data_IF_804391246202
#
_entry.id   IF_804391246202
#
_cell.length_a   1.000
_cell.length_b   1.000
_cell.length_c   1.000
_cell.angle_alpha   90.00
_cell.angle_beta   90.00
_cell.angle_gamma   90.00
#
_symmetry.space_group_name_H-M   'P 1'
#
loop_
_entity.id
_entity.type
_entity.pdbx_description
1 polymer ?
#
# COMPACT_ATOMS: atom_id res chain seq x y z
N UNK A 1 -50.38 -55.54 -31.65
CA UNK A 1 -51.75 -55.31 -30.57
C UNK A 1 -51.25 -53.56 -29.63
N UNK A 2 -52.16 -52.39 -30.04
CA UNK A 2 -51.78 -51.43 -29.30
C UNK A 2 -52.43 -50.94 -28.97
N UNK A 3 -52.58 -50.35 -27.68
CA UNK A 3 -53.62 -49.55 -26.84
C UNK A 3 -53.14 -48.56 -25.61
N UNK A 4 -53.38 -47.86 -25.82
CA UNK A 4 -52.83 -46.76 -24.88
C UNK A 4 -54.17 -46.41 -24.01
N UNK A 5 -53.20 -46.17 -23.19
CA UNK A 5 -54.33 -45.68 -21.84
C UNK A 5 -53.55 -44.61 -20.83
N UNK A 6 -53.55 -43.44 -21.01
CA UNK A 6 -53.12 -42.41 -20.07
C UNK A 6 -53.25 -42.49 -18.80
N UNK A 7 -52.56 -41.83 -17.85
CA UNK A 7 -52.78 -41.68 -16.53
C UNK A 7 -51.37 -40.46 -16.50
N UNK A 8 -51.51 -39.03 -16.14
CA UNK A 8 -52.03 -38.32 -15.58
C UNK A 8 -51.09 -37.87 -14.77
N UNK A 9 -50.28 -37.11 -14.53
CA UNK A 9 -49.31 -36.24 -13.88
C UNK A 9 -49.78 -35.79 -12.73
N UNK A 10 -48.89 -36.19 -11.32
CA UNK A 10 -49.40 -35.58 -10.54
C UNK A 10 -47.67 -35.62 -9.95
N UNK A 11 -47.23 -34.26 -9.50
CA UNK A 11 -45.61 -33.76 -9.54
C UNK A 11 -45.23 -34.32 -8.24
N UNK A 12 -44.26 -35.13 -8.22
CA UNK A 12 -43.20 -35.13 -7.63
C UNK A 12 -41.90 -34.33 -8.09
N UNK A 13 -41.98 -32.75 -8.19
CA UNK A 13 -40.65 -32.28 -8.26
C UNK A 13 -39.78 -33.09 -7.13
N UNK A 14 -38.77 -33.88 -7.35
CA UNK A 14 -38.02 -34.05 -6.77
C UNK A 14 -37.13 -32.56 -6.60
N UNK A 15 -37.39 -31.43 -5.52
CA UNK A 15 -36.73 -30.16 -5.16
C UNK A 15 -35.08 -30.89 -4.53
N UNK A 16 -34.30 -31.14 -5.42
CA UNK A 16 -32.90 -30.66 -5.30
C UNK A 16 -33.13 -29.29 -4.90
N UNK A 17 -32.69 -28.60 -3.57
CA UNK A 17 -32.21 -27.18 -3.02
C UNK A 17 -30.91 -27.61 -3.61
N UNK A 18 -30.26 -27.00 -4.71
CA UNK A 18 -28.89 -26.67 -4.87
C UNK A 18 -29.04 -25.30 -4.09
N UNK A 19 -28.62 -25.85 -2.55
CA UNK A 19 -27.65 -24.93 -1.63
C UNK A 19 -26.58 -25.07 -2.72
N UNK A 20 -26.14 -23.98 -3.65
CA UNK A 20 -25.48 -23.64 -4.16
C UNK A 20 -24.34 -22.59 -3.13
N UNK A 21 -23.54 -23.19 -2.86
CA UNK A 21 -22.50 -22.16 -1.65
C UNK A 21 -21.84 -22.11 -2.37
N UNK A 22 -21.82 -20.73 -2.57
CA UNK A 22 -21.13 -19.56 -3.58
C UNK A 22 -19.39 -19.93 -2.44
N UNK A 23 -18.77 -20.59 -3.03
CA UNK A 23 -17.58 -20.94 -2.71
C UNK A 23 -16.76 -20.05 -3.48
N UNK A 24 -16.83 -18.64 -2.72
CA UNK A 24 -15.11 -17.72 -3.25
C UNK A 24 -14.15 -17.80 -3.14
N UNK A 25 -13.32 -18.16 -4.34
CA UNK A 25 -11.84 -19.00 -4.03
C UNK A 25 -10.92 -17.33 -3.60
N UNK A 26 -11.53 -16.25 -3.98
CA UNK A 26 -10.99 -15.11 -3.03
C UNK A 26 -11.88 -13.62 -2.66
N UNK A 27 -11.50 -13.32 -1.93
CA UNK A 27 -12.26 -12.15 -1.09
C UNK A 27 -12.68 -11.26 -2.60
N UNK A 28 -14.48 -10.86 -2.44
CA UNK A 28 -14.64 -10.31 -3.52
C UNK A 28 -15.56 -8.93 -2.70
N UNK A 29 -15.88 -8.86 -1.58
CA UNK A 29 -16.73 -7.79 -0.81
C UNK A 29 -16.04 -6.53 -0.21
N UNK A 30 -14.69 -7.47 0.28
CA UNK A 30 -14.04 -6.20 1.30
C UNK A 30 -13.10 -5.32 0.18
N UNK A 31 -13.00 -3.85 0.59
CA UNK A 31 -12.55 -2.61 -0.10
C UNK A 31 -10.96 -2.86 -0.23
N UNK A 32 -10.38 -3.02 -1.41
CA UNK A 32 -9.53 -3.14 -1.48
C UNK A 32 -7.83 -2.03 -0.92
N UNK A 33 -6.97 -2.39 -0.46
CA UNK A 33 -5.88 -1.28 -0.26
C UNK A 33 -4.77 -1.07 -0.94
N UNK A 34 -4.40 0.32 -1.10
CA UNK A 34 -3.39 0.60 -1.66
C UNK A 34 -2.98 1.90 -1.41
N UNK A 35 -1.68 1.78 -1.22
CA UNK A 35 -0.94 2.64 0.04
C UNK A 35 0.65 2.91 -0.15
N UNK A 36 0.98 4.18 -0.74
CA UNK A 36 2.72 4.38 -0.59
C UNK A 36 2.52 3.94 1.21
N UNK A 37 3.97 3.43 1.18
CA UNK A 37 5.03 3.67 2.63
C UNK A 37 5.20 5.34 2.42
N UNK A 38 5.17 5.95 3.42
CA UNK A 38 5.62 7.15 3.08
C UNK A 38 6.42 7.78 4.93
N UNK A 39 7.28 8.96 4.95
CA UNK A 39 7.55 9.03 5.81
C UNK A 39 7.16 9.78 6.52
N UNK A 40 6.44 9.78 7.71
CA UNK A 40 5.66 10.53 8.22
C UNK A 40 6.33 11.79 8.84
N UNK A 41 6.33 13.31 8.51
CA UNK A 41 6.71 14.38 8.83
C UNK A 41 5.92 15.24 9.49
N UNK A 42 4.32 14.88 9.79
CA UNK A 42 3.51 15.54 10.13
C UNK A 42 1.81 15.32 10.19
N UNK A 43 1.36 15.64 11.19
CA UNK A 43 -0.28 15.61 11.22
C UNK A 43 -0.67 17.30 10.86
N UNK A 44 -2.02 16.96 10.27
CA UNK A 44 -2.51 18.41 10.21
C UNK A 44 -4.49 18.15 10.54
N UNK A 45 -4.64 19.43 10.51
CA UNK A 45 -6.24 19.28 10.70
C UNK A 45 -6.77 19.95 9.92
N UNK A 46 -8.22 19.74 9.36
CA UNK A 46 -8.91 19.88 8.22
C UNK A 46 -9.91 21.29 8.51
N UNK A 47 -9.76 22.65 8.08
CA UNK A 47 -10.23 23.96 8.18
C UNK A 47 -11.59 23.56 8.36
N UNK A 48 -12.19 23.03 6.85
CA UNK A 48 -13.68 22.42 6.88
C UNK A 48 -13.66 21.18 6.61
N UNK A 49 -14.80 20.10 6.43
CA UNK A 49 -15.00 18.96 6.10
C UNK A 49 -15.11 18.94 4.33
N UNK A 50 -14.47 17.79 3.60
CA UNK A 50 -14.48 18.09 2.38
C UNK A 50 -15.41 17.09 1.41
N UNK A 51 -16.17 17.46 0.86
CA UNK A 51 -17.14 16.43 -0.15
C UNK A 51 -16.47 15.64 -0.91
N UNK A 52 -16.99 14.70 -1.71
CA UNK A 52 -17.07 13.93 -2.51
C UNK A 52 -16.52 14.14 -3.66
N UNK A 53 -15.74 14.11 -4.57
CA UNK A 53 -15.22 14.83 -6.09
C UNK A 53 -14.37 16.03 -5.44
N UNK A 54 -14.35 16.54 -4.76
CA UNK A 54 -13.76 17.60 -4.07
C UNK A 54 -11.88 17.58 -4.49
N UNK A 55 -11.19 18.37 -5.39
CA UNK A 55 -10.36 17.82 -5.66
C UNK A 55 -8.56 19.01 -5.25
N UNK A 56 -9.51 19.39 -4.03
CA UNK A 56 -8.74 20.70 -3.15
C UNK A 56 -9.18 20.70 -1.48
N UNK A 57 -8.45 20.77 -0.87
CA UNK A 57 -9.06 20.94 1.04
C UNK A 57 -8.51 22.03 1.37
N UNK A 58 -8.97 22.52 2.69
CA UNK A 58 -8.28 23.36 3.55
C UNK A 58 -7.77 23.17 4.55
N UNK A 59 -6.33 23.53 4.60
CA UNK A 59 -6.13 22.82 6.11
C UNK A 59 -5.98 23.88 7.29
N UNK A 60 -5.98 23.49 8.65
CA UNK A 60 -5.62 24.82 9.21
C UNK A 60 -4.20 25.77 9.24
N UNK A 61 -3.98 26.56 9.73
CA UNK A 61 -2.98 27.02 9.40
C UNK A 61 -1.50 26.99 10.09
N UNK A 62 -0.45 26.83 9.43
CA UNK A 62 0.74 26.17 10.47
C UNK A 62 1.04 24.84 10.02
N UNK A 63 0.66 24.19 8.88
CA UNK A 63 0.65 23.06 8.60
C UNK A 63 2.07 23.19 7.45
N UNK A 64 2.98 22.27 7.26
CA UNK A 64 4.76 22.08 6.74
C UNK A 64 3.79 21.66 5.29
N UNK A 65 3.09 20.83 4.81
CA UNK A 65 2.55 20.45 3.49
C UNK A 65 3.04 21.13 2.15
N UNK A 66 3.64 20.65 1.79
CA UNK A 66 4.48 20.98 0.16
C UNK A 66 4.20 20.05 -1.07
N UNK A 67 4.17 20.86 -2.26
CA UNK A 67 3.96 19.89 -3.23
C UNK A 67 4.91 18.43 -3.54
N UNK A 68 4.16 17.82 -3.66
CA UNK A 68 5.31 16.29 -4.52
C UNK A 68 4.91 15.33 -2.72
N UNK A 69 4.24 16.21 -2.08
CA UNK A 69 3.85 15.04 -0.33
C UNK A 69 2.63 14.38 -0.53
N UNK A 70 2.63 13.35 0.12
CA UNK A 70 1.72 12.20 -0.27
C UNK A 70 0.47 12.76 1.45
N UNK A 71 -0.32 12.97 1.26
CA UNK A 71 -1.15 13.54 2.28
C UNK A 71 -2.50 12.27 2.33
N UNK A 72 -2.51 11.87 3.80
CA UNK A 72 -3.34 10.44 4.07
C UNK A 72 -4.45 11.06 4.88
N UNK A 73 -5.89 10.35 4.40
CA UNK A 73 -7.14 10.69 5.15
C UNK A 73 -7.35 9.89 5.97
N UNK A 74 -7.95 9.76 7.13
CA UNK A 74 -8.31 8.79 7.72
C UNK A 74 -9.61 9.31 8.87
N UNK A 75 -11.07 8.48 8.53
CA UNK A 75 -11.71 8.82 9.26
C UNK A 75 -12.97 7.01 9.05
N UNK A 76 -13.24 6.90 10.33
CA UNK A 76 -13.93 6.02 10.70
C UNK A 76 -13.73 4.75 10.18
N UNK A 77 -14.06 4.19 8.45
CA UNK A 77 -13.51 2.91 7.89
C UNK A 77 -13.35 3.28 6.67
N UNK A 78 -12.93 4.89 6.50
CA UNK A 78 -12.42 5.05 5.35
C UNK A 78 -10.94 5.33 5.47
N UNK A 79 -10.15 5.49 4.29
CA UNK A 79 -8.87 5.80 3.97
C UNK A 79 -8.93 6.36 2.71
N UNK A 80 -7.67 7.68 2.49
CA UNK A 80 -7.30 7.89 1.06
C UNK A 80 -5.71 8.54 1.46
N UNK A 81 -5.06 7.83 0.16
CA UNK A 81 -3.91 8.59 -0.05
C UNK A 81 -4.04 9.81 -1.32
N UNK A 82 -3.21 10.61 -1.24
CA UNK A 82 -3.34 11.47 -2.60
C UNK A 82 -2.10 12.22 -2.83
N UNK A 83 -1.43 12.73 -3.59
CA UNK A 83 -0.22 13.74 -3.33
C UNK A 83 -0.82 15.00 -3.54
N UNK A 84 0.18 15.67 -3.40
CA UNK A 84 -0.69 17.48 -3.01
C UNK A 84 0.43 18.10 -5.06
N UNK A 85 -0.23 18.50 -5.16
CA UNK A 85 -0.08 19.07 -6.77
C UNK A 85 0.56 20.64 -6.40
N UNK A 86 -0.45 21.28 -5.55
CA UNK A 86 -0.18 22.91 -4.98
C UNK A 86 -0.46 23.02 -3.64
N UNK A 87 0.14 23.89 -3.24
CA UNK A 87 -0.23 24.87 -2.14
C UNK A 87 -0.12 26.15 -1.78
N UNK A 88 -1.42 27.09 -1.90
CA UNK A 88 -1.56 28.30 -1.76
C UNK A 88 -2.18 28.31 -0.75
N UNK A 89 -1.11 28.51 0.30
CA UNK A 89 -1.30 28.81 1.68
C UNK A 89 -2.43 27.60 2.91
N UNK A 90 -3.31 27.62 2.74
CA UNK A 90 -3.87 26.67 3.74
C UNK A 90 -4.69 26.29 2.47
N UNK A 91 -5.13 26.62 1.18
CA UNK A 91 -5.91 25.35 0.17
C UNK A 91 -4.59 24.62 -0.79
N UNK A 92 -4.79 23.60 -0.69
CA UNK A 92 -4.02 22.40 -1.26
C UNK A 92 -4.86 21.94 -2.14
N UNK A 93 -4.51 21.98 -3.03
CA UNK A 93 -4.60 20.85 -4.40
C UNK A 93 -3.67 19.53 -4.73
N UNK A 94 -4.92 18.49 -4.65
CA UNK A 94 -4.58 17.25 -4.83
C UNK A 94 -5.05 16.81 -6.33
N UNK A 95 -3.96 15.03 -6.58
CA UNK A 95 -3.98 14.84 -7.59
C UNK A 95 -4.99 14.23 -8.11
N UNK A 96 -6.09 13.38 -7.00
CA UNK A 96 -7.13 12.95 -6.99
C UNK A 96 -8.02 13.03 -6.74
N UNK A 97 -9.26 13.30 -6.59
CA UNK A 97 -10.65 13.75 -6.18
C UNK A 97 -10.90 12.63 -4.98
N UNK A 98 -11.61 13.09 -3.60
CA UNK A 98 -11.74 12.82 -2.42
C UNK A 98 -12.91 11.63 -2.76
N UNK A 99 -12.83 10.44 -2.36
CA UNK A 99 -13.74 9.33 -2.54
C UNK A 99 -14.11 9.13 -1.23
N UNK A 100 -14.56 9.88 -0.44
CA UNK A 100 -14.89 9.96 0.64
C UNK A 100 -15.10 11.60 0.90
N UNK A 101 -16.46 11.74 1.84
CA UNK A 101 -16.29 13.09 2.65
C UNK A 101 -15.73 13.29 4.09
N UNK A 102 -14.31 13.32 4.02
CA UNK A 102 -13.86 13.41 5.29
C UNK A 102 -14.41 14.51 5.93
N UNK A 103 -14.51 14.53 7.32
CA UNK A 103 -15.15 15.76 8.40
C UNK A 103 -13.67 16.19 9.19
N UNK A 104 -14.10 17.54 9.34
CA UNK A 104 -13.20 18.46 10.10
C UNK A 104 -13.38 17.27 11.57
N UNK A 105 -11.71 17.18 11.68
CA UNK A 105 -11.03 16.44 12.91
C UNK A 105 -10.62 14.68 12.63
N UNK A 106 -11.36 14.52 10.52
CA UNK A 106 -10.55 13.37 10.78
C UNK A 106 -9.13 13.27 10.96
N UNK A 107 -8.63 12.15 10.93
CA UNK A 107 -6.57 11.95 11.27
C UNK A 107 -6.23 12.14 9.78
N UNK A 108 -5.83 13.03 9.74
CA UNK A 108 -4.63 13.40 8.78
C UNK A 108 -3.27 13.60 9.07
N UNK A 109 -2.47 12.87 8.25
CA UNK A 109 -1.23 13.06 8.09
C UNK A 109 -0.64 13.32 6.47
N UNK A 110 0.94 13.94 6.53
CA UNK A 110 1.65 14.00 5.36
C UNK A 110 2.98 14.30 5.49
N UNK A 111 3.59 13.42 4.12
CA UNK A 111 5.01 13.75 4.01
C UNK A 111 5.61 12.26 3.11
N UNK A 112 6.77 12.62 2.83
CA UNK A 112 7.35 12.05 1.80
C UNK A 112 7.25 10.30 1.15
N UNK A 113 6.99 10.43 0.48
CA UNK A 113 6.87 8.85 -0.68
C UNK A 113 7.88 8.36 -1.18
N UNK A 114 9.03 9.61 -1.26
CA UNK A 114 10.21 8.74 -1.91
C UNK A 114 11.45 8.54 -0.94
N UNK A 115 11.70 7.28 -0.84
CA UNK A 115 12.73 6.44 0.25
C UNK A 115 14.31 6.79 0.11
N UNK A 116 14.43 7.48 -0.69
CA UNK A 116 16.00 8.17 -1.52
C UNK A 116 16.21 9.68 -0.60
N UNK A 117 16.32 8.46 0.63
CA UNK A 117 17.16 9.59 1.60
C UNK A 117 18.03 9.06 2.53
N UNK A 118 18.62 10.10 3.16
CA UNK A 118 20.00 9.45 4.04
C UNK A 118 19.49 8.99 5.34
N UNK A 119 19.73 8.05 5.57
CA UNK A 119 19.47 7.00 7.13
C UNK A 119 20.52 6.53 7.62
N UNK A 120 21.80 6.85 7.22
CA UNK A 120 22.77 6.41 7.35
C UNK A 120 23.29 6.29 9.07
N UNK A 121 23.12 7.95 9.31
CA UNK A 121 23.45 8.48 10.66
C UNK A 121 22.28 8.45 11.58
N UNK A 122 20.92 8.85 11.37
CA UNK A 122 19.85 8.55 11.97
C UNK A 122 18.54 7.76 10.84
N UNK A 123 18.07 6.78 11.38
CA UNK A 123 16.98 5.82 10.91
C UNK A 123 16.26 6.10 10.17
N UNK A 124 16.04 6.24 8.74
CA UNK A 124 14.62 6.77 8.09
C UNK A 124 13.10 6.07 8.28
N UNK A 125 11.97 6.34 8.94
CA UNK A 125 10.94 5.08 8.91
C UNK A 125 10.22 5.43 7.77
N UNK A 126 9.77 4.45 6.71
CA UNK A 126 8.66 4.95 5.89
C UNK A 126 7.22 3.58 6.35
N UNK A 127 6.21 3.98 6.63
CA UNK A 127 5.24 3.29 7.45
C UNK A 127 3.90 3.71 7.28
N UNK A 128 3.00 2.68 7.33
CA UNK A 128 1.56 2.74 7.11
C UNK A 128 0.81 1.93 8.44
N UNK A 129 -0.24 2.41 8.50
CA UNK A 129 -0.91 2.06 9.72
C UNK A 129 -2.71 2.15 9.80
N UNK A 130 -3.34 1.03 10.06
CA UNK A 130 -4.67 1.54 10.25
C UNK A 130 -4.98 1.78 11.69
N UNK A 131 -4.34 2.64 12.14
CA UNK A 131 -4.18 3.05 13.87
C UNK A 131 -4.71 4.28 14.14
N UNK A 132 -5.97 4.65 12.74
CA UNK A 132 -6.42 6.20 13.30
C UNK A 132 -7.99 5.90 12.45
N UNK A 133 -7.86 4.43 12.35
CA UNK A 133 -8.86 4.09 11.84
C UNK A 133 -9.96 3.73 13.10
N UNK A 134 -11.63 3.40 12.68
CA UNK A 134 -12.43 2.88 14.23
C UNK A 134 -11.74 1.23 14.78
N UNK A 135 -11.38 0.82 15.86
CA UNK A 135 -11.25 0.04 16.42
C UNK A 135 -11.94 -1.01 15.78
N UNK A 136 -11.36 -2.51 15.58
CA UNK A 136 -11.47 -3.21 14.95
C UNK A 136 -11.58 -3.04 13.13
N UNK A 137 -11.20 -1.87 12.57
CA UNK A 137 -11.02 -1.76 11.18
C UNK A 137 -9.39 -2.77 11.14
N UNK A 138 -9.04 -3.72 10.72
CA UNK A 138 -8.06 -4.12 10.50
C UNK A 138 -7.58 -4.11 8.71
N UNK A 139 -6.43 -4.43 8.78
CA UNK A 139 -5.84 -5.15 7.60
C UNK A 139 -4.93 -6.12 6.81
N UNK A 140 -4.86 -6.62 6.05
CA UNK A 140 -4.65 -8.07 5.57
C UNK A 140 -3.56 -7.60 4.35
N UNK A 141 -2.35 -7.45 4.18
CA UNK A 141 -1.22 -7.09 3.47
C UNK A 141 -1.32 -8.25 3.26
N UNK A 142 -1.21 -8.04 1.56
CA UNK A 142 -1.09 -9.43 0.50
C UNK A 142 0.57 -9.27 -0.02
N UNK A 143 0.73 -8.44 -0.40
CA UNK A 143 1.99 -7.94 -1.40
C UNK A 143 2.60 -6.53 -1.25
N UNK A 144 3.90 -6.19 -0.94
CA UNK A 144 4.56 -5.30 -1.08
C UNK A 144 5.16 -4.83 -2.57
N UNK A 145 5.11 -3.82 -3.66
CA UNK A 145 5.29 -3.31 -4.62
C UNK A 145 7.01 -2.28 -4.46
N UNK A 146 7.99 -2.23 -5.29
CA UNK A 146 8.84 -1.25 -4.74
C UNK A 146 9.40 -1.08 -6.49
N UNK A 147 9.39 0.16 -6.59
CA UNK A 147 10.14 0.41 -7.80
C UNK A 147 11.18 1.55 -7.35
N UNK A 148 12.33 1.53 -8.17
CA UNK A 148 13.66 2.39 -7.86
C UNK A 148 14.05 2.59 -9.49
N UNK A 149 14.52 4.18 -9.60
CA UNK A 149 14.90 4.78 -10.82
C UNK A 149 16.30 5.18 -10.65
N UNK A 150 17.14 5.36 -11.44
CA UNK A 150 18.26 5.52 -11.39
C UNK A 150 18.93 5.96 -12.52
N UNK A 151 19.84 6.85 -12.89
CA UNK A 151 20.47 7.15 -13.86
C UNK A 151 22.05 6.02 -14.17
N UNK A 152 22.16 5.10 -13.27
CA UNK A 152 22.90 4.16 -13.57
C UNK A 152 22.53 2.76 -13.73
N UNK A 153 23.32 2.19 -14.82
CA UNK A 153 22.44 0.45 -15.27
C UNK A 153 22.77 -0.28 -13.83
N UNK A 154 21.83 -1.02 -13.51
CA UNK A 154 21.05 -1.99 -12.61
C UNK A 154 21.75 -3.28 -12.77
N UNK A 155 22.30 -4.03 -12.11
CA UNK A 155 22.29 -5.62 -11.72
C UNK A 155 22.37 -5.72 -10.15
N UNK A 156 22.72 -7.01 -10.08
CA UNK A 156 22.19 -7.99 -9.13
C UNK A 156 23.31 -7.40 -7.32
N UNK A 157 24.75 -6.98 -8.07
CA UNK A 157 25.83 -6.43 -7.34
C UNK A 157 25.26 -5.11 -7.03
N UNK A 158 24.42 -4.22 -7.40
CA UNK A 158 23.66 -3.13 -6.70
C UNK A 158 23.36 -3.01 -6.00
N UNK A 159 22.73 -1.79 -5.43
CA UNK A 159 21.26 -1.28 -4.79
C UNK A 159 20.32 -0.31 -5.81
N UNK A 160 19.46 -0.60 -6.32
CA UNK A 160 19.18 0.12 -7.67
C UNK A 160 20.40 0.09 -8.50
N UNK A 161 20.72 1.54 -8.76
CA UNK A 161 22.24 1.98 -9.66
C UNK A 161 23.26 2.03 -8.66
N UNK A 162 22.83 1.91 -7.18
CA UNK A 162 24.18 3.24 -6.59
C UNK A 162 25.04 1.84 -5.54
N UNK A 163 26.31 1.51 -5.35
CA UNK A 163 26.94 0.51 -4.70
C UNK A 163 25.98 -0.15 -3.41
N UNK A 164 26.40 -1.30 -3.37
CA UNK A 164 25.58 -2.60 -2.24
C UNK A 164 25.64 -0.94 -0.80
N UNK A 165 24.52 -1.26 -0.37
CA UNK A 165 24.64 -1.21 0.72
C UNK A 165 25.12 -1.89 2.03
N UNK A 166 25.77 -1.23 2.89
CA UNK A 166 26.82 -1.71 4.47
C UNK A 166 25.27 -2.83 4.94
N UNK A 167 24.19 -1.63 5.76
CA UNK A 167 23.09 -1.94 6.81
C UNK A 167 21.95 -2.24 5.66
N UNK A 168 21.77 -1.77 4.96
CA UNK A 168 20.17 -2.51 4.11
C UNK A 168 19.35 -1.68 4.33
N UNK A 169 18.24 -1.79 3.96
CA UNK A 169 16.93 -1.11 4.07
C UNK A 169 16.50 -2.79 4.51
N UNK A 170 15.80 -2.22 5.97
CA UNK A 170 15.07 -3.31 6.45
C UNK A 170 13.21 -3.81 6.51
N UNK A 171 12.72 -4.56 5.93
CA UNK A 171 10.97 -4.45 6.17
C UNK A 171 10.81 -5.08 7.10
N UNK A 172 9.46 -4.33 7.85
CA UNK A 172 9.29 -5.20 9.40
C UNK A 172 7.48 -4.80 9.89
N UNK A 173 7.12 -6.06 10.37
CA UNK A 173 5.62 -5.50 11.25
C UNK A 173 6.02 -5.36 12.54
N UNK A 174 5.53 -4.29 13.26
CA UNK A 174 5.64 -4.15 14.49
C UNK A 174 3.76 -4.19 14.98
N UNK A 175 3.40 -5.12 16.06
CA UNK A 175 2.18 -5.06 17.09
C UNK A 175 2.47 -5.87 18.41
N UNK A 176 2.97 -4.72 18.68
CA UNK A 176 3.30 -4.75 20.54
C UNK A 176 5.24 -5.34 20.36
N UNK A 177 5.42 -6.16 19.42
CA UNK A 177 6.43 -6.84 19.35
C UNK A 177 7.38 -6.23 17.50
N UNK A 178 8.54 -6.37 17.47
CA UNK A 178 9.48 -6.15 16.15
C UNK A 178 9.67 -7.32 15.39
N UNK A 179 8.79 -7.61 14.16
CA UNK A 179 9.40 -8.65 13.70
C UNK A 179 10.12 -8.42 12.41
N UNK A 180 11.17 -8.46 12.35
CA UNK A 180 12.19 -7.95 10.86
C UNK A 180 11.36 -9.25 9.62
N UNK A 181 11.20 -8.83 8.65
CA UNK A 181 10.64 -10.11 7.81
C UNK A 181 11.73 -10.56 6.70
N UNK A 182 12.50 -9.14 6.67
CA UNK A 182 13.83 -9.59 5.75
C UNK A 182 14.80 -8.25 5.80
N UNK A 183 15.62 -8.13 5.29
CA UNK A 183 16.76 -6.97 5.00
C UNK A 183 17.41 -7.01 3.57
N UNK A 184 17.15 -6.23 3.10
CA UNK A 184 17.99 -5.60 1.18
C UNK A 184 19.25 -4.85 1.82
N UNK A 185 20.17 -5.49 0.62
CA UNK A 185 21.42 -4.82 0.45
C UNK A 185 21.59 -4.48 -0.95
N UNK A 186 21.87 -5.45 -1.65
CA UNK A 186 21.30 -5.25 -3.05
C UNK A 186 20.19 -5.85 -3.64
N UNK A 187 20.08 -5.94 -4.85
CA UNK A 187 19.33 -6.31 -6.11
C UNK A 187 18.97 -7.78 -5.96
N UNK A 188 20.07 -8.62 -5.41
CA UNK A 188 19.86 -9.58 -5.49
C UNK A 188 19.30 -10.11 -4.42
N UNK A 189 19.18 -8.96 -3.49
CA UNK A 189 18.48 -9.87 -2.48
C UNK A 189 17.02 -9.76 -2.49
N UNK A 190 16.47 -8.61 -3.36
CA UNK A 190 15.13 -9.11 -3.46
C UNK A 190 14.88 -9.62 -4.58
N UNK A 191 15.66 -10.36 -5.36
CA UNK A 191 15.36 -11.28 -6.01
C UNK A 191 15.52 -12.53 -5.24
N UNK A 192 16.17 -13.03 -4.32
CA UNK A 192 16.49 -14.35 -3.10
C UNK A 192 14.92 -13.89 -2.04
N UNK A 193 14.20 -13.01 -2.06
CA UNK A 193 12.89 -12.70 -1.29
C UNK A 193 11.55 -12.54 -1.88
N UNK A 194 11.37 -12.38 -2.93
CA UNK A 194 10.03 -11.65 -4.06
C UNK A 194 10.14 -12.54 -5.25
N UNK A 195 11.41 -13.27 -5.76
CA UNK A 195 11.37 -14.05 -7.07
C UNK A 195 10.95 -12.81 -8.18
N UNK A 196 10.00 -12.28 -8.23
CA UNK A 196 9.36 -11.33 -9.58
C UNK A 196 10.44 -10.21 -9.04
N UNK A 197 11.25 -10.32 -9.80
CA UNK A 197 12.29 -8.88 -10.25
C UNK A 197 12.35 -8.80 -11.22
N UNK A 198 12.46 -7.17 -12.26
CA UNK A 198 12.37 -6.69 -13.73
C UNK A 198 13.42 -6.11 -13.09
N UNK A 199 14.06 -5.75 -14.61
CA UNK A 199 14.88 -4.92 -15.00
C UNK A 199 14.63 -4.18 -16.15
N UNK A 200 14.47 -2.56 -16.19
CA UNK A 200 14.31 -2.13 -17.36
C UNK A 200 15.58 -1.20 -17.34
N UNK A 201 16.26 -1.90 -19.05
CA UNK A 201 17.13 -0.51 -19.39
C UNK A 201 17.01 1.37 -19.56
N UNK A 202 17.75 1.73 -19.39
CA UNK A 202 17.41 3.32 -20.13
C UNK A 202 16.33 3.88 -21.46
N UNK A 203 16.84 3.04 -22.24
CA UNK A 203 15.82 3.24 -23.34
C UNK A 203 13.89 2.38 -23.55
N UNK A 204 14.04 1.91 -21.81
CA UNK A 204 12.56 1.58 -21.83
C UNK A 204 12.44 1.91 -20.46
N UNK A 205 13.09 2.58 -19.74
CA UNK A 205 12.30 3.77 -18.72
C UNK A 205 11.96 4.55 -18.80
N UNK A 206 10.93 5.46 -17.59
CA UNK A 206 10.51 6.97 -17.68
C UNK A 206 12.11 7.54 -17.94
N UNK A 207 11.76 8.58 -19.07
CA UNK A 207 12.68 9.57 -18.98
C UNK A 207 14.48 9.15 -19.17
N UNK A 208 14.42 8.00 -19.72
CA UNK A 208 15.73 7.70 -20.26
C UNK A 208 16.71 6.97 -18.95
N UNK A 209 15.80 6.79 -17.61
CA UNK A 209 16.00 6.79 -16.71
C UNK A 209 16.20 4.55 -16.47
N UNK A 210 17.51 3.99 -16.02
CA UNK A 210 17.31 2.49 -15.52
C UNK A 210 16.20 2.07 -14.77
N UNK A 211 15.46 1.42 -14.49
CA UNK A 211 14.62 0.85 -13.60
C UNK A 211 14.40 -0.34 -12.67
N UNK A 212 14.59 -0.58 -11.38
CA UNK A 212 13.94 -1.92 -11.15
C UNK A 212 12.79 -1.96 -10.46
N UNK A 213 11.69 -2.90 -10.92
CA UNK A 213 10.15 -3.29 -10.37
C UNK A 213 10.35 -5.09 -9.60
N UNK A 214 9.87 -4.46 -8.24
CA UNK A 214 9.79 -5.81 -7.36
C UNK A 214 8.10 -5.94 -7.02
N UNK A 215 7.99 -7.24 -7.03
CA UNK A 215 6.60 -7.81 -6.47
C UNK A 215 6.87 -8.79 -5.29
N UNK A 216 6.80 -8.33 -4.21
CA UNK A 216 7.16 -8.79 -2.94
C UNK A 216 5.80 -9.60 -2.18
N UNK A 217 5.34 -10.60 -2.81
CA UNK A 217 3.87 -11.29 -2.29
C UNK A 217 4.29 -11.66 -1.20
N UNK A 218 3.02 -11.96 -0.47
CA UNK A 218 3.04 -12.58 0.85
C UNK A 218 2.25 -13.96 0.75
N UNK A 219 0.60 -13.70 0.86
CA UNK A 219 0.03 -14.52 0.23
C UNK A 219 -0.14 -14.97 -0.44
N UNK A 220 -0.81 -16.40 -0.31
CA UNK A 220 -1.33 -17.30 -1.58
C UNK A 220 -0.27 -19.40 -1.45
N UNK A 221 -0.39 -19.45 -2.07
CA UNK A 221 -0.35 -21.25 -1.56
C UNK A 221 1.34 -21.38 -2.33
N UNK A 222 1.32 -20.92 -3.37
CA UNK A 222 3.16 -20.94 -3.15
C UNK A 222 3.95 -19.34 -3.18
N UNK A 223 3.51 -18.88 -2.04
CA UNK A 223 4.08 -17.83 -1.70
C UNK A 223 4.55 -17.98 -0.17
N UNK A 224 4.47 -17.20 1.58
CA UNK A 224 4.77 -17.32 2.21
C UNK A 224 3.74 -18.31 2.96
N UNK A 225 2.20 -18.29 2.57
CA UNK A 225 1.21 -19.23 2.79
C UNK A 225 0.59 -18.14 3.97
N UNK A 226 1.05 -16.96 4.19
CA UNK A 226 -0.10 -15.63 5.48
C UNK A 226 0.37 -14.53 4.68
N UNK A 227 -1.00 -13.99 5.22
CA UNK A 227 -1.13 -12.56 5.09
C UNK A 227 -0.76 -11.72 6.12
N UNK A 228 0.03 -10.27 6.15
CA UNK A 228 -0.06 -9.87 7.13
C UNK A 228 -0.88 -9.18 8.03
N UNK A 229 -1.53 -9.26 8.59
CA UNK A 229 -2.43 -8.57 9.48
C UNK A 229 -1.99 -7.21 10.23
N UNK A 230 -2.35 -6.43 9.66
CA UNK A 230 -2.53 -5.34 10.70
C UNK A 230 -3.46 -4.86 11.44
N UNK A 231 -3.54 -4.73 13.28
CA UNK A 231 -4.50 -4.24 13.57
C UNK A 231 -4.59 -2.55 14.18
N UNK A 232 -5.71 -2.16 13.86
CA UNK A 232 -6.46 -0.92 14.26
C UNK A 232 -6.26 -0.82 15.91
N UNK A 233 -6.42 -1.76 17.10
CA UNK A 233 -6.27 -1.61 18.47
C UNK A 233 -5.03 -1.69 18.48
N UNK A 234 -4.41 -2.40 18.50
CA UNK A 234 -2.72 -2.94 18.70
C UNK A 234 -1.70 -1.38 18.08
N UNK A 235 -2.53 -0.60 17.25
CA UNK A 235 -1.65 -0.10 16.35
C UNK A 235 -0.58 0.25 15.28
N UNK A 236 -0.70 -1.84 14.50
CA UNK A 236 -0.20 -1.92 14.28
C UNK A 236 0.44 -1.28 12.81
N UNK A 237 1.64 -1.87 12.60
CA UNK A 237 2.72 -0.74 11.62
C UNK A 237 3.27 -2.06 10.50
N UNK A 238 3.28 -1.90 9.18
CA UNK A 238 4.46 -2.07 8.13
C UNK A 238 5.10 -1.23 7.97
N UNK A 239 6.16 -1.68 8.21
CA UNK A 239 7.48 -0.55 8.52
C UNK A 239 8.67 -0.91 7.16
N UNK A 240 9.30 0.20 6.42
CA UNK A 240 10.63 0.08 5.73
C UNK A 240 11.51 0.80 6.46
N UNK A 241 12.29 0.52 6.80
CA UNK A 241 13.65 1.23 7.20
C UNK A 241 14.95 1.41 7.03
N UNK A 242 14.99 2.69 6.32
CA UNK A 242 16.64 2.77 5.90
C UNK A 242 17.74 3.82 6.72
N UNK A 243 18.72 2.74 6.79
CA UNK A 243 20.09 2.34 7.71
C UNK A 243 21.43 3.21 6.44
N UNK A 244 21.48 3.16 5.39
CA UNK A 244 22.64 4.02 4.67
C UNK A 244 21.83 4.77 3.89
N UNK A 245 22.67 5.70 3.55
CA UNK A 245 22.34 6.77 2.35
C UNK A 245 21.93 6.33 1.05
N UNK A 246 20.72 6.74 1.57
CA UNK A 246 19.50 6.35 -0.11
C UNK A 246 19.79 7.10 -1.17
N UNK A 247 20.37 8.77 -1.29
CA UNK A 247 19.71 10.16 -1.49
C UNK A 247 20.79 10.18 -3.01
N UNK A 248 21.64 9.25 -3.24
CA UNK A 248 22.14 9.39 -4.44
C UNK A 248 20.97 8.47 -5.49
N UNK A 249 20.30 7.80 -5.06
CA UNK A 249 19.37 7.38 -5.90
C UNK A 249 18.55 8.67 -6.31
N UNK A 250 18.22 8.49 -8.07
CA UNK A 250 16.99 9.36 -8.19
C UNK A 250 15.40 8.90 -7.31
N UNK A 251 14.92 8.36 -7.18
CA UNK A 251 13.54 7.86 -6.24
C UNK A 251 14.10 6.39 -6.02
N UNK A 252 13.25 6.08 -4.40
CA UNK A 252 12.83 4.75 -4.70
C UNK A 252 11.27 5.00 -3.78
N UNK A 253 10.12 3.99 -4.56
CA UNK A 253 8.76 4.13 -4.29
C UNK A 253 8.29 2.62 -3.74
N UNK A 254 7.70 2.51 -2.96
CA UNK A 254 6.87 1.29 -1.74
C UNK A 254 5.57 1.36 -1.92
N UNK A 255 5.04 0.39 -2.26
CA UNK A 255 3.55 0.38 -2.20
C UNK A 255 3.34 -1.14 -1.85
N UNK A 256 2.27 -1.02 -0.54
CA UNK A 256 1.65 -1.91 0.15
C UNK A 256 0.12 -2.04 -0.68
N UNK A 257 -0.17 -3.55 -0.82
CA UNK A 257 -1.39 -3.75 -1.94
C UNK A 257 -2.04 -4.97 -0.30
N UNK A 258 -3.39 -5.21 -0.22
CA UNK A 258 -4.07 -5.98 0.69
C UNK A 258 -5.49 -5.49 0.50
N UNK A 259 -6.21 -5.83 1.47
CA UNK A 259 -7.83 -5.40 1.77
C UNK A 259 -7.65 -5.41 3.70
N UNK A 260 -9.44 -4.35 3.84
CA UNK A 260 -9.68 -4.52 4.79
C UNK A 260 -9.99 -5.69 5.19
N UNK A 261 -10.39 -5.81 6.92
CA UNK A 261 -10.48 -7.28 7.45
C UNK A 261 -11.91 -6.91 8.16
N UNK A 262 -13.04 -7.53 7.62
CA UNK A 262 -13.96 -7.75 8.63
C UNK A 262 -14.90 -6.30 9.25
N UNK A 263 -15.65 -5.51 8.53
CA UNK A 263 -16.07 -4.29 10.01
C UNK A 263 -17.59 -4.59 10.34
#
# INVERSE_FOLDING_TARGET
MLSILSVIGIGSSFYVSEHVFDVFIQDQTTRPIELYLFRNEGTFDLATGVSIDDNTFTAEAGHSITAGDIVCFQDSIFIMQTTVLNVNVNEITIDSPFDYAFKQGAGCAYGTPNIAVDGSLTPQIFAVSPARLNKGVDWDITRMIVAITDDDPMDDGKFGGIPALTNGITVRVTDSFHYNLFNVKRNADFRLTAYDVSYLDATLGPDGLYSIGVRKSFGGQDKYGVVLRLKSETKDKFQLIVRDDLSALNEMYVKIQGHFVDY
#
